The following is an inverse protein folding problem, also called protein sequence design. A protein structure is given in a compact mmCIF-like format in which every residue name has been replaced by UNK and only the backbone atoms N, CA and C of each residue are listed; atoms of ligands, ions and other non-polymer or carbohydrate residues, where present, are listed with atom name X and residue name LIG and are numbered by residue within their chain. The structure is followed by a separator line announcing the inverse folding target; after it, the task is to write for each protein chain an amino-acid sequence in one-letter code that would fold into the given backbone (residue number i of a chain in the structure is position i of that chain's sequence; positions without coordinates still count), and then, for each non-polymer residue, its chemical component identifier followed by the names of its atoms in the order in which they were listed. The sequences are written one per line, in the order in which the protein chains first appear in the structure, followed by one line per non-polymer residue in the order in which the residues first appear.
data_IF_285158494477
#
_entry.id   IF_285158494477
#
_cell.length_a   1.000
_cell.length_b   1.000
_cell.length_c   1.000
_cell.angle_alpha   90.00
_cell.angle_beta   90.00
_cell.angle_gamma   90.00
#
_symmetry.space_group_name_H-M   'P 1'
#
loop_
_entity.id
_entity.type
_entity.pdbx_description
1 polymer ?
#
# COMPACT_ATOMS: atom_id res chain seq x y z
N UNK A 1 -1.23 -11.65 9.16
CA UNK A 1 0.06 -10.98 9.18
C UNK A 1 1.45 -11.89 9.27
N UNK A 2 2.22 -11.20 7.88
CA UNK A 2 3.16 -12.67 8.32
C UNK A 2 3.88 -11.67 8.79
N UNK A 3 4.34 -12.88 9.92
CA UNK A 3 5.70 -12.45 11.05
C UNK A 3 7.06 -12.35 9.87
N UNK A 4 7.18 -11.27 9.66
CA UNK A 4 8.90 -11.23 9.55
C UNK A 4 9.38 -10.74 10.34
N UNK A 5 10.59 -10.87 10.28
CA UNK A 5 11.55 -10.65 11.71
C UNK A 5 12.03 -8.63 11.36
N UNK A 6 11.30 -8.20 10.72
CA UNK A 6 11.14 -6.34 10.74
C UNK A 6 9.53 -6.21 10.21
N UNK A 7 9.53 -4.73 10.87
CA UNK A 7 7.95 -4.23 10.75
C UNK A 7 8.06 -3.95 8.51
N UNK A 8 6.27 -4.54 8.59
CA UNK A 8 6.75 -4.64 7.23
C UNK A 8 6.26 -3.01 6.72
N UNK A 9 5.95 -2.25 5.15
CA UNK A 9 5.39 -0.83 4.85
C UNK A 9 4.35 -1.15 4.79
N UNK A 10 3.39 -0.50 5.17
CA UNK A 10 1.97 -0.16 3.92
C UNK A 10 2.28 0.57 3.06
N UNK A 11 2.10 0.27 1.93
CA UNK A 11 2.75 1.11 0.59
C UNK A 11 1.12 1.03 -0.34
N UNK A 12 0.74 2.33 -0.79
CA UNK A 12 -0.20 2.35 -1.68
C UNK A 12 0.79 3.19 -3.03
N UNK A 13 0.69 2.43 -4.00
CA UNK A 13 1.29 2.56 -5.20
C UNK A 13 0.36 2.64 -6.83
N UNK A 14 0.69 3.72 -7.29
CA UNK A 14 0.20 4.58 -8.50
C UNK A 14 0.61 5.06 -9.60
N UNK A 15 0.41 4.41 -11.08
CA UNK A 15 0.95 4.81 -12.32
C UNK A 15 0.28 5.99 -12.77
N UNK A 16 0.40 7.20 -12.96
CA UNK A 16 -0.53 8.54 -13.27
C UNK A 16 0.32 9.38 -14.55
N UNK A 17 -0.54 9.85 -15.17
CA UNK A 17 0.43 11.02 -16.13
C UNK A 17 0.93 12.17 -15.13
N UNK A 18 2.01 12.89 -15.51
CA UNK A 18 2.57 13.63 -15.02
C UNK A 18 2.09 14.90 -13.73
N UNK A 19 1.09 15.47 -14.43
CA UNK A 19 -0.06 16.47 -14.04
C UNK A 19 -1.10 15.77 -13.27
N UNK A 20 -2.01 14.64 -13.34
CA UNK A 20 -2.35 14.26 -12.14
C UNK A 20 -1.37 13.19 -10.95
N UNK A 21 -0.54 13.38 -11.38
CA UNK A 21 0.38 12.77 -9.54
C UNK A 21 0.02 13.45 -8.25
N UNK A 22 -0.06 14.46 -8.35
CA UNK A 22 -0.46 15.38 -7.25
C UNK A 22 -2.29 14.79 -6.62
N UNK A 23 -2.74 15.13 -7.88
CA UNK A 23 -3.94 14.48 -7.45
C UNK A 23 -4.37 13.02 -6.81
N UNK A 24 -3.63 12.32 -7.64
CA UNK A 24 -3.87 11.21 -7.00
C UNK A 24 -3.54 10.73 -5.99
N UNK A 25 -2.21 11.25 -5.41
CA UNK A 25 -1.72 11.27 -4.06
C UNK A 25 -2.56 11.73 -2.97
N UNK A 26 -3.53 13.26 -3.53
CA UNK A 26 -4.23 13.75 -2.48
C UNK A 26 -5.65 12.68 -2.62
N UNK A 27 -6.21 12.10 -3.72
CA UNK A 27 -7.05 11.09 -3.61
C UNK A 27 -6.87 10.31 -2.18
N UNK A 28 -5.47 9.37 -2.71
CA UNK A 28 -4.75 8.37 -1.79
C UNK A 28 -4.92 8.90 -0.43
N UNK A 29 -4.38 9.91 0.10
CA UNK A 29 -4.45 10.58 1.44
C UNK A 29 -5.87 10.71 2.17
N UNK A 30 -6.88 11.11 0.84
CA UNK A 30 -8.20 11.56 1.23
C UNK A 30 -8.63 9.48 1.42
N UNK A 31 -8.66 8.88 1.08
CA UNK A 31 -9.07 7.52 1.46
C UNK A 31 -8.24 7.22 3.07
N UNK A 32 -6.93 7.55 3.03
CA UNK A 32 -6.37 7.06 4.65
C UNK A 32 -7.04 7.64 5.13
N UNK A 33 -7.20 8.98 5.29
CA UNK A 33 -8.23 9.45 6.07
C UNK A 33 -9.49 9.18 6.56
N UNK A 34 -10.00 9.47 5.47
CA UNK A 34 -11.74 8.52 5.61
C UNK A 34 -11.51 7.09 6.05
N UNK A 35 -10.41 6.09 6.04
CA UNK A 35 -10.90 5.18 6.49
C UNK A 35 -10.02 5.08 8.07
N UNK A 36 -9.59 6.11 8.87
CA UNK A 36 -8.87 6.18 10.03
C UNK A 36 -10.62 7.08 10.77
N UNK A 37 -11.01 7.83 10.32
CA UNK A 37 -11.80 8.26 11.19
C UNK A 37 -13.46 8.32 11.05
N UNK A 38 -14.10 7.18 9.82
CA UNK A 38 -15.43 6.85 9.43
C UNK A 38 -15.57 5.23 9.12
N UNK A 39 -16.54 4.94 9.89
CA UNK A 39 -16.81 3.16 9.44
C UNK A 39 -17.21 2.90 7.79
N UNK A 40 -16.13 2.16 7.81
CA UNK A 40 -16.42 1.55 6.25
C UNK A 40 -17.86 1.47 5.81
N UNK A 41 -18.49 1.20 4.89
CA UNK A 41 -19.94 1.09 4.45
C UNK A 41 -19.90 -0.16 4.71
N UNK A 42 -21.45 -1.09 4.91
CA UNK A 42 -21.54 -2.58 5.13
C UNK A 42 -21.26 -3.51 3.54
N UNK A 43 -21.34 -2.69 2.62
CA UNK A 43 -21.33 -3.24 1.48
C UNK A 43 -19.64 -2.92 1.14
N UNK A 44 -18.92 -2.53 1.17
CA UNK A 44 -17.04 -2.37 1.16
C UNK A 44 -16.62 -3.72 1.93
N UNK A 45 -16.94 -3.48 3.03
CA UNK A 45 -16.58 -4.55 4.18
C UNK A 45 -16.77 -5.91 3.19
N UNK A 46 -17.92 -6.32 2.86
CA UNK A 46 -18.61 -7.17 2.25
C UNK A 46 -17.81 -7.63 0.68
N UNK A 47 -18.03 -6.96 -0.19
CA UNK A 47 -16.82 -6.91 -1.24
C UNK A 47 -15.12 -7.25 -0.53
N UNK A 48 -14.83 -6.75 0.09
CA UNK A 48 -12.90 -6.86 0.57
C UNK A 48 -12.98 -8.40 1.34
N UNK A 49 -13.96 -9.32 2.10
CA UNK A 49 -14.22 -9.90 2.40
C UNK A 49 -14.38 -11.12 1.38
N UNK A 50 -15.11 -10.81 0.73
CA UNK A 50 -15.25 -11.71 -0.40
C UNK A 50 -14.29 -12.19 -1.62
N UNK A 51 -13.27 -10.80 -1.84
CA UNK A 51 -11.91 -11.34 -2.81
C UNK A 51 -11.28 -11.82 -2.17
N UNK A 52 -10.93 -11.87 -0.96
CA UNK A 52 -10.10 -12.16 -0.24
C UNK A 52 -10.37 -14.16 0.00
N UNK A 53 -11.84 -14.43 0.47
CA UNK A 53 -12.30 -15.57 0.33
C UNK A 53 -12.26 -16.24 -0.36
N UNK A 54 -12.54 -15.60 -1.88
CA UNK A 54 -12.37 -16.18 -3.28
C UNK A 54 -11.65 -16.63 -3.92
N UNK A 55 -10.04 -15.52 -3.53
CA UNK A 55 -8.94 -15.47 -4.50
C UNK A 55 -8.50 -16.32 -3.61
N UNK A 56 -8.80 -16.89 -2.28
CA UNK A 56 -7.63 -18.01 -1.17
C UNK A 56 -7.29 -18.93 -1.87
N UNK A 57 -7.95 -19.84 -2.81
CA UNK A 57 -7.96 -21.26 -3.65
C UNK A 57 -6.73 -20.89 -4.47
N UNK A 58 -6.66 -19.60 -5.25
CA UNK A 58 -5.82 -19.29 -5.77
C UNK A 58 -4.13 -19.55 -5.24
N UNK A 59 -4.09 -19.44 -4.04
CA UNK A 59 -2.42 -19.64 -3.76
C UNK A 59 -1.45 -21.19 -4.05
N UNK A 60 -3.14 -21.72 -4.34
CA UNK A 60 -2.67 -23.46 -4.49
C UNK A 60 -2.87 -23.90 -5.77
N UNK A 61 -2.90 -23.38 -6.35
CA UNK A 61 -3.36 -23.39 -8.35
C UNK A 61 -2.48 -24.46 -8.73
N UNK A 62 -1.14 -24.08 -8.29
CA UNK A 62 0.10 -24.79 -8.61
C UNK A 62 0.67 -25.58 -7.70
N UNK A 63 1.85 -26.53 -8.32
CA UNK A 63 3.20 -27.20 -6.78
C UNK A 63 3.87 -26.00 -6.59
N UNK A 64 4.27 -25.26 -7.31
CA UNK A 64 5.08 -24.09 -7.10
C UNK A 64 4.50 -22.97 -6.15
N UNK A 65 3.08 -23.18 -6.30
CA UNK A 65 2.72 -22.08 -5.76
C UNK A 65 2.48 -22.36 -4.24
N UNK A 66 1.94 -23.86 -4.45
CA UNK A 66 1.93 -24.43 -2.82
C UNK A 66 3.21 -24.55 -2.40
N UNK A 67 3.93 -25.01 -2.83
CA UNK A 67 5.36 -25.20 -2.06
C UNK A 67 5.79 -24.30 -1.50
N UNK A 68 5.49 -22.69 -2.26
CA UNK A 68 5.95 -21.75 -1.63
C UNK A 68 5.52 -20.82 -0.31
N UNK A 69 3.96 -21.36 -0.59
CA UNK A 69 3.18 -21.42 0.89
C UNK A 69 3.54 -22.12 1.87
N UNK A 70 4.03 -23.27 1.96
CA UNK A 70 4.62 -24.31 3.15
C UNK A 70 5.41 -23.42 3.32
N UNK A 71 6.59 -23.17 2.20
CA UNK A 71 8.04 -22.65 2.72
C UNK A 71 8.16 -21.78 3.49
N UNK A 72 7.09 -20.60 3.07
CA UNK A 72 6.47 -18.78 4.11
C UNK A 72 6.04 -19.54 4.99
N UNK A 73 5.16 -20.10 5.49
CA UNK A 73 4.63 -20.67 7.01
C UNK A 73 5.62 -21.48 8.34
N UNK A 74 6.48 -21.92 7.39
CA UNK A 74 7.60 -22.40 7.77
C UNK A 74 8.20 -21.69 8.45
N UNK A 75 9.00 -20.56 7.51
CA UNK A 75 9.69 -19.49 7.51
C UNK A 75 9.18 -18.54 8.73
N UNK A 76 7.71 -17.91 8.63
CA UNK A 76 7.12 -17.12 9.51
C UNK A 76 6.93 -18.05 10.53
N UNK A 77 6.96 -19.16 10.88
CA UNK A 77 6.18 -19.84 12.02
C UNK A 77 5.13 -19.73 12.06
N UNK A 78 4.10 -19.91 10.93
CA UNK A 78 2.71 -19.76 11.33
C UNK A 78 1.69 -20.91 11.69
N UNK A 79 1.15 -20.74 12.58
CA UNK A 79 0.03 -21.46 13.39
C UNK A 79 -0.45 -22.69 12.24
N UNK A 80 -0.47 -23.85 12.68
CA UNK A 80 -0.51 -25.14 11.41
C UNK A 80 -2.31 -24.83 11.13
N UNK A 81 -2.69 -24.79 11.98
CA UNK A 81 -4.50 -24.32 11.31
C UNK A 81 -4.45 -23.08 10.87
N UNK A 82 -3.80 -22.49 10.93
CA UNK A 82 -4.06 -20.81 10.05
C UNK A 82 -4.92 -20.85 8.88
N UNK A 83 -4.64 -21.95 7.83
CA UNK A 83 -5.31 -21.91 6.39
C UNK A 83 -7.04 -22.58 6.55
N UNK A 84 -6.87 -23.59 8.00
CA UNK A 84 -8.38 -24.36 7.86
C UNK A 84 -8.97 -22.52 8.73
N UNK A 85 -8.32 -22.11 9.14
CA UNK A 85 -9.57 -20.94 10.20
C UNK A 85 -9.31 -19.55 9.16
N UNK A 86 -8.90 -19.60 8.44
CA UNK A 86 -8.48 -18.11 7.55
C UNK A 86 -9.89 -17.97 7.00
N UNK A 87 -10.69 -18.44 6.43
CA UNK A 87 -12.51 -18.21 5.80
C UNK A 87 -12.79 -17.45 6.73
N UNK A 88 -12.68 -18.13 8.45
CA UNK A 88 -13.65 -17.48 9.34
C UNK A 88 -13.78 -16.34 9.88
N UNK A 89 -11.96 -16.31 10.05
CA UNK A 89 -11.62 -14.95 10.69
C UNK A 89 -11.59 -13.64 9.81
N UNK A 90 -11.35 -14.07 8.23
CA UNK A 90 -11.50 -12.56 7.54
C UNK A 90 -13.08 -13.19 7.40
N UNK A 91 -14.27 -13.41 7.69
CA UNK A 91 -15.66 -13.45 7.89
C UNK A 91 -16.00 -12.78 9.16
N UNK A 92 -15.33 -12.65 9.96
CA UNK A 92 -15.62 -12.21 11.56
C UNK A 92 -14.74 -10.94 11.58
N UNK A 93 -13.90 -10.48 11.10
CA UNK A 93 -14.07 -9.24 10.80
C UNK A 93 -14.46 -8.11 10.56
N UNK A 94 -15.02 -7.24 11.59
CA UNK A 94 -15.95 -6.09 12.21
C UNK A 94 -15.56 -4.99 11.60
N UNK A 95 -16.15 -3.71 11.41
CA UNK A 95 -16.06 -2.39 10.73
C UNK A 95 -15.28 -1.88 11.94
N UNK A 96 -15.80 -2.16 13.26
CA UNK A 96 -14.40 -1.55 14.57
C UNK A 96 -13.23 -2.14 14.16
N UNK A 97 -12.73 -3.72 14.04
CA UNK A 97 -11.10 -3.64 13.77
C UNK A 97 -11.08 -3.11 12.81
N UNK A 98 -11.62 -2.82 11.48
CA UNK A 98 -11.08 -2.17 10.61
C UNK A 98 -10.40 -0.53 10.80
N UNK A 99 -11.24 0.07 11.14
CA UNK A 99 -11.48 1.45 12.15
C UNK A 99 -9.78 1.63 12.95
N UNK A 100 -9.96 0.40 13.72
CA UNK A 100 -8.81 0.19 15.28
C UNK A 100 -7.39 -0.50 14.73
N UNK A 101 -7.47 -1.08 12.94
CA UNK A 101 -6.15 -1.35 12.52
C UNK A 101 -6.00 -0.24 11.75
N UNK A 102 -6.99 0.69 11.17
CA UNK A 102 -6.31 1.67 10.53
C UNK A 102 -5.68 3.22 11.65
N UNK A 103 -6.55 3.42 12.17
CA UNK A 103 -5.65 4.30 13.17
C UNK A 103 -4.32 4.03 13.89
N UNK A 104 -4.32 2.65 13.98
CA UNK A 104 -2.79 2.14 14.32
C UNK A 104 -1.54 2.70 13.43
N UNK A 105 -1.91 1.98 12.30
CA UNK A 105 -1.04 1.38 11.28
C UNK A 105 -1.30 2.27 10.08
N UNK A 106 -2.13 3.07 10.35
CA UNK A 106 -2.03 3.82 8.90
C UNK A 106 -2.13 5.57 9.59
N UNK A 107 -0.94 6.16 9.76
CA UNK A 107 -0.18 7.14 10.12
C UNK A 107 0.18 7.85 8.85
N UNK A 108 -0.45 8.60 8.58
CA UNK A 108 -0.39 10.03 6.78
C UNK A 108 0.80 10.85 7.21
N UNK A 109 1.35 11.22 8.82
CA UNK A 109 2.57 11.96 9.19
C UNK A 109 3.69 11.49 9.05
N UNK A 110 3.80 9.85 8.92
CA UNK A 110 4.85 9.29 9.13
C UNK A 110 5.04 8.18 8.00
N UNK A 111 4.39 8.35 6.42
CA UNK A 111 4.33 8.29 5.29
C UNK A 111 5.66 9.28 4.64
N UNK A 112 6.09 8.16 3.76
CA UNK A 112 7.16 8.88 2.47
C UNK A 112 6.51 8.83 1.09
N UNK A 113 6.78 9.76 0.50
CA UNK A 113 6.36 10.30 -0.78
C UNK A 113 6.92 9.63 -1.83
N UNK A 114 7.40 8.72 -2.71
CA UNK A 114 8.51 8.75 -3.66
C UNK A 114 7.73 8.61 -4.69
N UNK A 115 7.91 9.88 -5.80
CA UNK A 115 8.23 10.22 -6.77
C UNK A 115 8.70 9.35 -8.04
N UNK A 116 9.01 8.82 -9.00
CA UNK A 116 9.18 8.90 -9.97
C UNK A 116 8.95 9.16 -11.31
N UNK A 117 9.53 10.41 -11.78
CA UNK A 117 9.37 10.94 -13.34
C UNK A 117 9.86 12.21 -13.53
N UNK A 118 9.55 13.18 -14.35
CA UNK A 118 9.68 14.18 -14.54
C UNK A 118 9.25 15.43 -13.72
N UNK A 119 10.24 15.53 -12.68
CA UNK A 119 9.47 16.74 -11.34
C UNK A 119 9.35 18.17 -12.25
N UNK A 120 9.54 18.07 -12.85
CA UNK A 120 9.28 19.86 -13.34
C UNK A 120 7.82 19.81 -13.82
N UNK A 121 7.25 18.54 -14.67
CA UNK A 121 5.96 18.28 -14.99
C UNK A 121 4.93 18.15 -13.87
N UNK A 122 5.70 17.31 -12.81
CA UNK A 122 4.35 16.86 -11.51
C UNK A 122 4.71 18.28 -10.82
N UNK A 123 5.56 18.96 -10.44
CA UNK A 123 5.26 19.91 -9.34
C UNK A 123 3.89 20.75 -9.40
N UNK A 124 4.04 21.05 -10.03
CA UNK A 124 2.54 22.16 -10.52
C UNK A 124 1.37 21.72 -10.51
N UNK A 125 1.20 20.24 -10.29
CA UNK A 125 -0.02 19.73 -10.65
C UNK A 125 -0.94 19.69 -11.55
N UNK A 126 -1.59 19.61 -11.46
CA UNK A 126 -3.11 19.24 -12.36
C UNK A 126 -3.60 20.81 -12.70
N UNK A 127 -4.15 20.19 -14.27
CA UNK A 127 -4.61 21.59 -14.80
C UNK A 127 -5.75 22.79 -14.52
N UNK A 128 -6.85 21.84 -13.46
CA UNK A 128 -7.65 22.46 -13.11
C UNK A 128 -7.33 23.54 -11.52
N UNK A 129 -6.08 22.98 -11.21
CA UNK A 129 -5.58 22.92 -9.70
C UNK A 129 -6.01 22.51 -8.46
N UNK A 130 -6.54 21.61 -8.57
CA UNK A 130 -6.79 20.64 -7.85
C UNK A 130 -5.97 20.00 -6.99
N UNK A 131 -4.98 19.76 -6.98
CA UNK A 131 -3.91 19.31 -6.07
C UNK A 131 -2.30 19.82 -7.01
N UNK A 132 -1.23 20.51 -6.10
CA UNK A 132 0.31 19.93 -6.39
C UNK A 132 0.81 19.30 -5.18
N UNK A 133 2.06 19.44 -5.78
CA UNK A 133 2.98 18.35 -4.97
C UNK A 133 3.09 19.30 -3.64
N UNK A 134 3.09 20.42 -4.05
CA UNK A 134 3.36 21.62 -2.61
C UNK A 134 2.41 20.80 -1.25
N UNK A 135 1.15 20.87 -1.83
CA UNK A 135 -0.14 20.42 -0.98
C UNK A 135 0.45 19.39 0.19
N UNK A 136 1.49 18.53 -0.06
CA UNK A 136 2.24 17.23 0.84
C UNK A 136 3.85 17.23 1.17
N UNK A 137 4.09 18.91 0.96
CA UNK A 137 5.34 18.97 1.21
C UNK A 137 5.44 19.49 2.49
N UNK A 138 5.54 18.75 3.67
CA UNK A 138 6.00 18.91 4.88
C UNK A 138 7.28 19.41 5.17
N UNK A 139 8.27 19.49 3.96
CA UNK A 139 9.40 19.35 4.56
C UNK A 139 10.08 20.08 2.92
N UNK A 140 11.89 19.61 3.15
CA UNK A 140 12.40 19.86 1.94
C UNK A 140 12.35 18.21 0.63
N UNK A 141 12.02 19.03 -0.26
CA UNK A 141 12.19 17.68 -1.70
C UNK A 141 13.46 17.13 -1.69
N UNK A 142 13.71 15.82 -1.55
CA UNK A 142 14.93 15.39 -1.67
C UNK A 142 15.04 14.91 -3.14
N UNK A 143 15.74 15.45 -4.32
CA UNK A 143 16.07 14.54 -5.11
C UNK A 143 17.45 13.93 -5.29
N UNK A 144 16.68 12.20 -5.33
CA UNK A 144 17.88 11.28 -5.40
C UNK A 144 17.96 10.70 -7.14
N UNK A 145 19.31 10.99 -7.52
CA UNK A 145 19.47 10.80 -8.82
C UNK A 145 20.03 9.48 -9.14
N UNK A 146 19.48 9.34 -10.36
CA UNK A 146 19.65 7.87 -11.06
C UNK A 146 20.54 7.65 -10.82
N UNK A 147 21.02 5.96 -11.07
CA UNK A 147 22.75 5.27 -10.82
C UNK A 147 23.03 4.58 -11.99
N UNK A 148 23.86 4.87 -12.33
CA UNK A 148 24.10 3.76 -13.60
C UNK A 148 24.44 2.74 -13.35
N UNK A 149 23.59 1.87 -14.21
CA UNK A 149 23.09 0.46 -13.72
C UNK A 149 24.20 -0.38 -13.77
N UNK A 150 25.80 -0.10 -14.35
CA UNK A 150 26.72 -1.13 -14.16
C UNK A 150 27.43 -1.24 -12.67
N UNK A 151 27.60 0.32 -13.13
CA UNK A 151 28.77 1.37 -11.82
C UNK A 151 27.53 1.70 -10.44
N UNK A 152 26.57 1.48 -10.38
CA UNK A 152 25.07 2.09 -9.30
C UNK A 152 26.13 3.28 -8.89
N UNK A 153 27.10 4.08 -9.29
CA UNK A 153 27.38 5.58 -8.95
C UNK A 153 26.06 6.40 -9.49
N UNK A 154 26.10 7.49 -8.96
CA UNK A 154 24.62 8.18 -9.08
C UNK A 154 25.21 9.64 -10.46
N UNK A 155 24.25 9.34 -11.11
CA UNK A 155 24.19 10.19 -12.63
C UNK A 155 23.92 11.73 -12.50
N UNK A 156 24.29 12.80 -12.84
CA UNK A 156 24.51 14.04 -12.72
C UNK A 156 22.89 14.04 -12.42
N UNK A 157 22.22 15.10 -12.31
CA UNK A 157 20.81 15.45 -11.64
C UNK A 157 20.92 16.84 -12.78
N UNK A 158 19.71 16.32 -13.85
CA UNK A 158 19.79 17.52 -15.14
C UNK A 158 19.08 18.82 -14.40
#
# INVERSE_FOLDING_TARGET
SQRVDYPGAFQATFESKNPTVALAAKIVFGEIALIRNEYVSDAEIEVAKQGLIETFPRQFESKPATLQVFVNDEWTNRPKDYWRTFREKVSSVTKEDLLTVAIKHLNPAQMAILVVGDWAAIAPGDLEGRATMQDFLGGEVKHLPLRDPLTLEPLPLD
#
